data_IF_201668841093
#
_entry.id   IF_201668841093
#
_cell.length_a   1.000
_cell.length_b   1.000
_cell.length_c   1.000
_cell.angle_alpha   90.00
_cell.angle_beta   90.00
_cell.angle_gamma   90.00
#
_symmetry.space_group_name_H-M   'P 1'
#
loop_
_entity.id
_entity.type
_entity.pdbx_description
1 polymer ?
#
# COMPACT_ATOMS: atom_id res chain seq x y z
N UNK A 1 -4.42 14.51 -2.80
CA UNK A 1 -4.44 13.71 -4.22
C UNK A 1 -2.75 13.81 -5.23
N UNK A 2 -2.21 12.63 -4.87
CA UNK A 2 -1.57 12.69 -6.27
C UNK A 2 -1.78 12.87 -7.57
N UNK A 3 -0.87 13.84 -8.24
CA UNK A 3 -1.51 13.63 -10.09
C UNK A 3 -2.21 12.55 -11.04
N UNK A 4 -1.59 11.48 -10.52
CA UNK A 4 -2.01 10.59 -11.33
C UNK A 4 -3.61 9.94 -11.02
N UNK A 5 -3.70 10.01 -9.83
CA UNK A 5 -5.26 10.32 -8.97
C UNK A 5 -6.65 10.98 -9.73
N UNK A 6 -5.75 12.17 -10.35
CA UNK A 6 -6.86 13.07 -11.21
C UNK A 6 -6.92 12.81 -12.97
N UNK A 7 -5.85 11.57 -13.36
CA UNK A 7 -6.14 11.37 -15.00
C UNK A 7 -7.18 9.82 -15.10
N UNK A 8 -7.59 9.52 -14.09
CA UNK A 8 -8.30 8.46 -14.00
C UNK A 8 -9.65 8.92 -14.27
N UNK A 9 -10.34 8.33 -15.24
CA UNK A 9 -12.12 8.49 -15.54
C UNK A 9 -12.67 8.41 -14.02
N UNK A 10 -13.74 9.32 -14.06
CA UNK A 10 -14.51 9.36 -12.54
C UNK A 10 -15.05 7.72 -12.10
N UNK A 11 -15.25 7.29 -12.92
CA UNK A 11 -15.64 5.77 -12.82
C UNK A 11 -14.33 4.86 -12.24
N UNK A 12 -12.97 4.95 -12.97
CA UNK A 12 -12.38 4.67 -12.52
C UNK A 12 -11.37 4.53 -10.90
N UNK A 13 -11.89 6.39 -10.75
CA UNK A 13 -11.63 6.90 -9.30
C UNK A 13 -12.96 6.35 -7.95
N UNK A 14 -13.81 5.80 -8.68
CA UNK A 14 -14.57 5.36 -7.66
C UNK A 14 -14.56 4.13 -7.31
N UNK A 15 -14.40 3.41 -8.63
CA UNK A 15 -13.86 1.29 -8.42
C UNK A 15 -12.16 1.44 -7.74
N UNK A 16 -11.37 2.37 -8.23
CA UNK A 16 -10.34 2.75 -7.52
C UNK A 16 -10.10 2.83 -5.79
N UNK A 17 -11.19 4.15 -5.24
CA UNK A 17 -11.49 4.56 -4.41
C UNK A 17 -12.55 3.12 -3.12
N UNK A 18 -13.01 2.46 -3.46
CA UNK A 18 -13.41 1.52 -2.94
C UNK A 18 -12.35 0.13 -2.90
N UNK A 19 -11.30 -0.10 -3.80
CA UNK A 19 -10.62 -1.01 -3.38
C UNK A 19 -9.52 -0.55 -2.42
N UNK A 20 -9.17 1.22 -2.61
CA UNK A 20 -8.08 1.34 -1.58
C UNK A 20 -8.99 1.47 -0.43
N UNK A 21 -10.37 1.88 -0.11
CA UNK A 21 -11.15 1.77 1.14
C UNK A 21 -11.27 0.71 1.68
N UNK A 22 -11.02 -0.55 0.97
CA UNK A 22 -11.30 -1.89 1.32
C UNK A 22 -9.71 -2.38 1.54
N UNK A 23 -8.80 -1.69 0.96
CA UNK A 23 -7.35 -2.13 1.50
C UNK A 23 -6.78 -1.35 2.36
N UNK A 24 -6.79 -0.25 2.61
CA UNK A 24 -6.29 0.46 3.62
C UNK A 24 -7.21 0.17 5.24
N UNK A 25 -6.22 -0.33 6.12
CA UNK A 25 -6.64 -0.47 7.89
C UNK A 25 -7.05 0.55 8.53
N UNK A 26 -8.27 0.61 8.85
CA UNK A 26 -8.38 1.81 10.07
C UNK A 26 -7.59 1.37 11.27
N UNK A 27 -6.53 2.60 11.16
CA UNK A 27 -5.87 1.85 12.95
C UNK A 27 -6.95 2.43 14.21
N UNK A 28 -7.50 1.40 14.75
CA UNK A 28 -7.70 1.23 15.75
C UNK A 28 -6.26 1.61 16.55
N UNK A 29 -6.25 2.30 17.06
CA UNK A 29 -4.65 2.41 18.34
C UNK A 29 -5.69 1.84 19.43
N UNK A 30 -5.15 0.61 20.16
CA UNK A 30 -6.14 -0.06 21.53
C UNK A 30 -5.22 0.88 22.34
N UNK A 31 -6.16 2.29 23.23
CA UNK A 31 -5.69 2.59 24.31
C UNK A 31 -6.43 1.58 25.62
N UNK A 32 -5.36 0.99 26.12
CA UNK A 32 -6.18 0.06 27.19
C UNK A 32 -6.31 1.11 28.75
N UNK A 33 -7.33 0.82 28.77
CA UNK A 33 -7.62 1.40 30.28
C UNK A 33 -8.36 3.01 30.85
N UNK A 34 -9.46 2.76 31.42
CA UNK A 34 -10.21 3.94 31.59
C UNK A 34 -12.09 4.22 31.69
N UNK A 35 -12.42 3.00 32.27
CA UNK A 35 -14.14 3.18 32.60
C UNK A 35 -14.63 4.45 33.62
N UNK A 36 -15.30 5.28 33.22
CA UNK A 36 -16.52 5.80 34.00
C UNK A 36 -17.15 6.96 32.93
N UNK A 37 -18.84 6.74 33.45
CA UNK A 37 -19.67 7.73 33.58
C UNK A 37 -19.95 8.13 31.92
N UNK A 38 -21.42 7.73 31.71
CA UNK A 38 -22.05 8.59 31.90
C UNK A 38 -22.34 10.38 31.05
N UNK A 39 -23.83 10.33 30.69
CA UNK A 39 -24.79 9.94 29.97
C UNK A 39 -25.11 11.06 28.59
N UNK A 40 -26.27 10.63 28.03
CA UNK A 40 -27.37 11.42 27.60
C UNK A 40 -27.35 11.91 26.07
N UNK A 41 -28.36 11.74 25.32
CA UNK A 41 -29.23 12.45 24.29
C UNK A 41 -28.36 12.44 22.67
N UNK A 42 -29.72 11.86 22.28
CA UNK A 42 -30.19 11.08 20.73
C UNK A 42 -30.17 12.56 19.28
N UNK A 43 -30.07 11.80 18.47
CA UNK A 43 -30.40 12.23 17.02
C UNK A 43 -30.61 13.79 16.68
N UNK A 44 -29.38 13.70 15.75
CA UNK A 44 -29.20 14.32 14.22
C UNK A 44 -28.41 14.21 13.19
N UNK A 45 -29.06 13.22 11.72
CA UNK A 45 -28.26 12.80 10.74
C UNK A 45 -27.53 14.38 10.27
N UNK A 46 -27.04 14.44 10.28
CA UNK A 46 -25.99 15.16 9.48
C UNK A 46 -25.00 14.58 8.17
N UNK A 47 -25.15 15.05 6.16
CA UNK A 47 -24.77 14.77 5.51
C UNK A 47 -23.10 14.83 5.38
N UNK A 48 -22.24 13.79 4.79
CA UNK A 48 -20.82 13.97 4.74
C UNK A 48 -20.48 14.74 4.04
N UNK A 49 -20.39 16.11 4.16
CA UNK A 49 -19.74 16.69 3.84
C UNK A 49 -18.06 16.68 3.21
N UNK A 50 -17.57 16.68 1.68
CA UNK A 50 -16.80 16.05 1.02
C UNK A 50 -15.61 17.24 1.97
N UNK A 51 -14.47 16.36 3.15
CA UNK A 51 -13.36 17.06 3.04
C UNK A 51 -12.16 16.75 2.73
N UNK A 52 -11.97 17.38 1.88
CA UNK A 52 -10.54 17.81 1.37
C UNK A 52 -9.57 17.48 2.56
N UNK A 53 -8.64 16.31 1.95
CA UNK A 53 -7.96 15.97 2.30
C UNK A 53 -6.14 16.54 1.38
N UNK A 54 -6.43 18.05 1.85
CA UNK A 54 -5.02 18.29 1.39
C UNK A 54 -3.95 17.52 2.02
N UNK A 55 -3.33 16.47 1.78
CA UNK A 55 -1.95 16.45 2.45
C UNK A 55 -0.95 16.92 1.73
N UNK A 56 -0.52 18.19 2.75
CA UNK A 56 0.58 19.05 2.26
C UNK A 56 1.89 18.15 2.47
N UNK A 57 2.97 18.26 2.05
CA UNK A 57 3.81 17.61 2.43
C UNK A 57 4.01 18.40 3.73
N UNK A 58 4.43 17.18 4.67
CA UNK A 58 4.75 17.33 6.12
C UNK A 58 6.33 18.33 6.52
N UNK A 59 5.92 19.57 7.04
CA UNK A 59 6.94 20.63 6.90
C UNK A 59 8.10 19.53 8.33
N UNK A 60 9.30 19.80 7.35
CA UNK A 60 10.61 19.26 7.89
C UNK A 60 10.37 20.03 9.73
N UNK A 61 10.04 19.10 10.50
CA UNK A 61 10.01 19.89 12.08
C UNK A 61 8.40 18.77 12.98
N UNK A 62 8.18 17.71 13.21
CA UNK A 62 7.75 16.77 14.34
C UNK A 62 7.90 15.54 14.13
N UNK A 63 9.44 15.30 13.64
CA UNK A 63 10.03 13.93 14.01
C UNK A 63 9.82 13.12 14.74
N UNK A 64 8.90 11.78 15.48
CA UNK A 64 9.06 11.20 16.28
C UNK A 64 10.39 11.15 16.95
N UNK A 65 10.57 11.16 18.44
CA UNK A 65 12.18 11.37 19.27
C UNK A 65 13.00 10.26 18.81
N UNK A 66 13.60 10.66 17.84
CA UNK A 66 14.57 9.57 17.69
C UNK A 66 15.04 8.80 19.23
N UNK A 67 15.40 7.48 18.90
CA UNK A 67 15.51 6.68 19.64
C UNK A 67 16.37 6.70 20.85
N UNK A 68 16.46 6.92 22.20
CA UNK A 68 17.73 7.28 22.93
C UNK A 68 18.74 5.63 22.53
N UNK A 69 18.13 4.52 22.20
CA UNK A 69 18.89 3.56 22.15
C UNK A 69 18.29 2.76 20.61
N UNK A 70 19.33 2.58 20.11
CA UNK A 70 19.13 1.63 18.86
C UNK A 70 18.89 0.10 18.88
N UNK A 71 17.82 -0.34 18.41
CA UNK A 71 18.05 -1.56 18.07
C UNK A 71 18.95 -2.32 17.93
N UNK A 72 19.54 -3.72 18.67
CA UNK A 72 20.92 -4.47 18.12
C UNK A 72 21.17 -4.34 16.48
N UNK A 73 21.94 -3.98 15.86
CA UNK A 73 22.55 -3.84 14.30
C UNK A 73 21.93 -5.27 13.98
N UNK A 74 22.37 -6.25 14.58
CA UNK A 74 21.78 -7.95 13.99
C UNK A 74 20.13 -8.05 14.13
N UNK A 75 19.24 -7.09 14.70
CA UNK A 75 17.84 -7.22 14.71
C UNK A 75 17.47 -6.24 13.31
N UNK A 76 17.38 -5.22 13.55
CA UNK A 76 17.77 -4.30 12.53
C UNK A 76 18.22 -4.84 10.56
N UNK A 77 19.38 -5.49 10.96
CA UNK A 77 19.42 -6.16 9.87
C UNK A 77 18.62 -7.60 9.45
N UNK A 78 17.98 -8.60 10.04
CA UNK A 78 16.71 -8.87 9.82
C UNK A 78 15.75 -8.53 9.24
N UNK A 79 15.30 -7.68 10.27
CA UNK A 79 14.10 -6.86 9.53
C UNK A 79 14.08 -6.35 8.11
N UNK A 80 15.00 -5.23 7.93
CA UNK A 80 15.37 -5.26 6.98
C UNK A 80 15.34 -6.13 5.77
N UNK A 81 16.01 -7.23 6.12
CA UNK A 81 15.83 -8.30 4.90
C UNK A 81 15.02 -8.86 4.87
N UNK A 82 13.43 -8.68 5.84
CA UNK A 82 12.45 -9.25 5.79
C UNK A 82 11.55 -8.17 4.99
N UNK A 83 11.97 -6.85 5.06
CA UNK A 83 10.97 -5.85 4.04
C UNK A 83 11.58 -6.22 2.55
N UNK A 84 13.04 -6.38 2.68
CA UNK A 84 13.52 -6.82 1.15
C UNK A 84 12.82 -8.02 0.37
N UNK A 85 12.28 -9.04 1.12
CA UNK A 85 11.88 -9.68 0.89
C UNK A 85 10.31 -9.58 0.65
N UNK A 86 9.78 -8.98 0.88
CA UNK A 86 8.34 -8.49 0.52
C UNK A 86 7.95 -7.94 0.22
N UNK A 87 8.95 -6.91 -0.35
CA UNK A 87 9.23 -6.10 -1.82
C UNK A 87 9.66 -6.48 -2.87
N UNK A 88 9.72 -7.68 -3.01
CA UNK A 88 11.01 -8.59 -4.06
C UNK A 88 9.43 -9.36 -4.81
N UNK A 89 8.65 -9.66 -3.83
CA UNK A 89 6.98 -10.12 -3.41
C UNK A 89 6.17 -9.72 -4.40
N UNK A 90 6.20 -8.56 -4.14
CA UNK A 90 5.05 -7.33 -5.07
C UNK A 90 5.84 -6.95 -6.32
N UNK A 91 7.32 -7.07 -6.59
CA UNK A 91 7.63 -6.15 -7.79
C UNK A 91 7.85 -7.90 -8.57
N UNK A 92 7.49 -9.13 -8.43
CA UNK A 92 7.39 -10.22 -9.09
C UNK A 92 5.80 -10.15 -9.66
N UNK A 93 5.08 -10.30 -8.16
CA UNK A 93 3.73 -9.57 -8.90
C UNK A 93 3.46 -8.99 -9.28
N UNK A 94 3.58 -7.93 -9.65
CA UNK A 94 3.22 -6.78 -10.17
C UNK A 94 4.24 -6.88 -11.79
N UNK A 95 5.45 -7.56 -12.08
CA UNK A 95 5.69 -7.63 -13.19
C UNK A 95 4.84 -8.83 -14.03
N UNK A 96 4.60 -9.89 -13.48
CA UNK A 96 3.59 -11.16 -13.48
C UNK A 96 2.20 -10.63 -14.07
N UNK A 97 1.66 -9.61 -13.92
CA UNK A 97 0.76 -8.43 -13.77
C UNK A 97 0.43 -8.38 -15.29
N UNK A 98 1.81 -7.26 -15.24
CA UNK A 98 1.69 -6.19 -16.83
C UNK A 98 1.90 -7.67 -17.49
N UNK A 99 2.86 -8.44 -17.71
CA UNK A 99 2.85 -9.32 -18.67
C UNK A 99 1.37 -10.44 -18.84
N UNK A 100 0.75 -10.41 -17.72
CA UNK A 100 -0.61 -11.21 -17.76
C UNK A 100 -1.52 -10.34 -18.55
N UNK A 101 -1.23 -8.95 -18.81
CA UNK A 101 -2.21 -8.07 -18.62
C UNK A 101 -1.80 -7.67 -20.09
N UNK A 102 -0.86 -7.50 -20.52
CA UNK A 102 -0.43 -7.18 -21.66
C UNK A 102 -0.50 -8.81 -23.09
N UNK A 103 -0.55 -9.96 -22.64
CA UNK A 103 -1.13 -10.82 -23.47
C UNK A 103 -2.31 -11.09 -23.33
N UNK A 104 -3.14 -9.99 -22.74
CA UNK A 104 -4.86 -10.78 -22.54
C UNK A 104 -5.59 -11.04 -23.75
N UNK A 105 -4.80 -10.08 -24.55
CA UNK A 105 -5.51 -10.49 -26.09
C UNK A 105 -5.38 -11.47 -26.87
N UNK A 106 -3.83 -12.48 -26.70
CA UNK A 106 -3.78 -13.56 -27.27
C UNK A 106 -4.58 -14.78 -26.69
N UNK A 107 -4.77 -15.80 -28.09
CA UNK A 107 -5.58 -16.69 -28.08
C UNK A 107 -4.67 -17.89 -26.67
N UNK A 108 -5.47 -18.15 -25.93
CA UNK A 108 -5.34 -19.30 -24.82
C UNK A 108 -4.46 -18.39 -23.27
N UNK A 109 -4.46 -17.09 -23.30
CA UNK A 109 -3.99 -16.17 -22.48
C UNK A 109 -4.79 -15.81 -20.88
N UNK A 110 -6.33 -16.18 -21.34
CA UNK A 110 -7.10 -15.29 -20.59
C UNK A 110 -7.07 -16.32 -19.01
N UNK A 111 -7.02 -17.70 -19.01
CA UNK A 111 -6.61 -18.47 -17.70
C UNK A 111 -5.36 -18.14 -16.60
N UNK A 112 -4.59 -17.26 -17.27
CA UNK A 112 -3.47 -17.06 -16.96
C UNK A 112 -3.01 -15.59 -16.12
N UNK A 113 -4.31 -14.61 -17.05
CA UNK A 113 -4.64 -13.38 -16.35
C UNK A 113 -5.61 -13.63 -15.22
N UNK A 114 -6.80 -14.73 -15.17
CA UNK A 114 -7.98 -14.42 -14.96
C UNK A 114 -7.23 -14.92 -13.21
N UNK A 115 -6.25 -16.13 -13.36
CA UNK A 115 -5.54 -16.38 -12.10
C UNK A 115 -4.56 -15.39 -11.13
N UNK A 116 -3.95 -14.61 -12.26
CA UNK A 116 -3.44 -13.76 -11.32
C UNK A 116 -4.53 -12.75 -11.16
N UNK A 117 -5.27 -12.25 -11.30
CA UNK A 117 -6.44 -11.32 -11.58
C UNK A 117 -6.95 -11.41 -10.32
N UNK A 118 -7.06 -12.57 -10.26
CA UNK A 118 -8.47 -13.19 -8.96
C UNK A 118 -7.22 -12.91 -7.14
N UNK A 119 -5.58 -12.84 -7.65
CA UNK A 119 -4.93 -12.89 -6.26
C UNK A 119 -5.03 -11.94 -6.08
N UNK A 120 -4.31 -10.74 -7.36
CA UNK A 120 -4.03 -9.01 -6.90
C UNK A 120 -5.67 -8.33 -7.02
N UNK A 121 -6.42 -8.95 -7.39
CA UNK A 121 -8.00 -7.78 -6.81
C UNK A 121 -8.54 -7.54 -5.36
N UNK A 122 -7.81 -8.92 -4.63
CA UNK A 122 -8.13 -8.67 -3.17
C UNK A 122 -7.01 -8.27 -2.63
N UNK A 123 -5.93 -7.10 -3.89
CA UNK A 123 -5.37 -6.94 -2.89
C UNK A 123 -3.47 -7.38 -2.87
N UNK A 124 -3.82 -8.97 -2.69
CA UNK A 124 -3.12 -9.88 -2.01
C UNK A 124 -2.22 -9.09 -0.79
N UNK A 125 -2.72 -8.98 0.26
CA UNK A 125 -2.54 -8.17 1.24
C UNK A 125 -1.30 -9.06 2.34
N UNK A 126 -1.75 -10.56 2.37
CA UNK A 126 -1.44 -11.46 3.51
C UNK A 126 0.42 -11.14 3.86
N UNK A 127 1.11 -11.06 2.24
CA UNK A 127 2.64 -10.92 2.61
C UNK A 127 3.12 -9.91 3.48
N UNK A 128 2.73 -8.32 2.91
CA UNK A 128 2.96 -7.22 3.99
C UNK A 128 2.99 -7.32 5.17
N UNK A 129 1.54 -8.05 5.28
CA UNK A 129 1.10 -8.30 6.85
C UNK A 129 2.09 -8.85 8.01
N UNK A 130 2.13 -10.22 7.23
CA UNK A 130 3.19 -11.22 7.92
C UNK A 130 4.66 -10.57 8.00
N UNK A 131 4.37 -10.48 7.20
CA UNK A 131 6.29 -9.43 6.88
C UNK A 131 6.40 -8.10 7.84
N UNK A 132 5.45 -7.29 7.65
CA UNK A 132 5.28 -6.34 9.20
C UNK A 132 5.28 -7.08 10.68
N UNK A 133 4.42 -7.94 10.87
CA UNK A 133 4.36 -8.45 12.50
C UNK A 133 5.83 -9.15 12.56
N UNK A 134 6.56 -9.84 12.10
CA UNK A 134 8.02 -9.90 11.98
C UNK A 134 8.72 -9.02 12.01
N UNK A 135 8.72 -7.96 11.06
CA UNK A 135 9.52 -6.78 11.20
C UNK A 135 8.97 -6.14 12.90
N UNK A 136 8.02 -5.74 13.33
CA UNK A 136 7.63 -5.38 14.48
C UNK A 136 8.21 -6.42 15.77
N UNK A 137 8.16 -7.72 15.70
CA UNK A 137 8.89 -8.58 16.51
C UNK A 137 10.35 -8.20 16.84
N UNK A 138 11.11 -7.93 16.07
CA UNK A 138 12.62 -6.75 16.13
C UNK A 138 12.78 -6.25 17.37
N UNK A 139 11.36 -5.26 17.31
CA UNK A 139 11.81 -3.98 17.90
C UNK A 139 10.44 -3.46 19.02
N UNK A 140 11.01 -3.06 20.24
CA UNK A 140 10.30 -2.44 21.40
C UNK A 140 9.98 -0.80 20.70
N UNK A 141 8.67 -0.48 21.42
CA UNK A 141 8.49 1.09 21.00
C UNK A 141 9.33 2.32 21.08
N UNK A 142 10.36 1.75 21.99
CA UNK A 142 11.42 2.23 22.52
C UNK A 142 12.49 2.65 21.52
N UNK A 143 12.98 1.49 20.64
CA UNK A 143 14.08 1.11 19.59
C UNK A 143 14.10 0.66 18.15
N UNK A 144 12.19 1.36 17.77
CA UNK A 144 12.01 1.13 16.95
C UNK A 144 12.26 2.36 15.71
N UNK A 145 13.03 2.37 14.65
CA UNK A 145 12.96 3.27 14.12
C UNK A 145 12.05 3.61 13.32
N UNK A 146 11.60 5.33 12.62
CA UNK A 146 10.49 5.61 11.83
C UNK A 146 10.39 5.35 10.88
N UNK A 147 11.44 4.44 10.24
CA UNK A 147 11.24 3.36 8.54
C UNK A 147 10.76 3.26 8.89
N UNK A 148 10.80 1.98 10.02
CA UNK A 148 9.63 0.93 10.24
C UNK A 148 8.22 0.85 10.03
N UNK A 149 8.00 2.12 10.33
CA UNK A 149 6.60 2.98 9.54
C UNK A 149 6.55 3.44 8.99
N UNK A 150 7.33 4.05 8.05
CA UNK A 150 7.37 4.55 6.79
C UNK A 150 7.32 3.03 5.64
N UNK A 151 8.12 2.12 5.89
CA UNK A 151 8.04 0.93 5.23
C UNK A 151 6.83 -0.20 5.32
N UNK A 152 5.95 0.11 6.47
CA UNK A 152 4.76 -0.60 6.45
C UNK A 152 3.80 0.41 5.48
N UNK A 153 3.71 1.39 5.75
CA UNK A 153 2.77 2.38 4.78
C UNK A 153 2.65 2.64 3.32
N UNK A 154 4.41 2.35 2.76
CA UNK A 154 4.29 2.20 1.51
C UNK A 154 4.54 0.61 0.90
N UNK A 155 4.60 -0.22 1.94
CA UNK A 155 4.19 -1.62 1.42
C UNK A 155 3.20 -1.65 1.22
N UNK A 156 2.06 -1.01 1.87
CA UNK A 156 0.38 -0.99 1.70
C UNK A 156 0.47 -0.62 0.44
N UNK A 157 1.09 0.21 0.07
CA UNK A 157 0.88 1.22 -1.18
C UNK A 157 1.16 0.13 -2.34
N UNK A 158 2.38 -0.92 -2.42
CA UNK A 158 2.45 -1.53 -3.33
C UNK A 158 1.42 -3.00 -3.52
N UNK A 159 0.60 -3.26 -2.20
CA UNK A 159 -0.60 -3.72 -2.40
C UNK A 159 -1.63 -3.25 -3.03
N UNK A 160 -2.01 -2.38 -2.39
CA UNK A 160 -3.36 -0.73 -3.34
C UNK A 160 -2.92 -1.11 -4.50
N UNK A 161 -1.45 -1.00 -5.22
CA UNK A 161 -1.00 -0.65 -6.89
C UNK A 161 -1.46 -2.33 -7.60
N UNK A 162 -1.10 -3.30 -6.97
CA UNK A 162 -1.46 -4.75 -7.23
C UNK A 162 -2.84 -4.81 -7.75
N UNK A 163 -3.61 -4.13 -6.90
CA UNK A 163 -5.47 -4.24 -7.11
C UNK A 163 -5.72 -3.02 -8.04
N UNK A 164 -5.04 -2.19 -8.19
CA UNK A 164 -5.13 -1.20 -9.26
C UNK A 164 -5.19 -1.75 -10.46
N UNK A 165 -3.99 -2.67 -10.34
CA UNK A 165 -3.13 -2.80 -11.81
C UNK A 165 -4.17 -4.59 -12.54
N UNK A 166 -4.59 -5.06 -11.22
CA UNK A 166 -5.88 -5.93 -11.53
C UNK A 166 -7.18 -5.50 -12.23
N UNK A 167 -7.48 -4.05 -11.73
CA UNK A 167 -8.59 -3.34 -12.08
C UNK A 167 -8.43 -2.93 -13.32
N UNK A 168 -7.50 -2.41 -13.59
CA UNK A 168 -7.04 -1.91 -15.10
C UNK A 168 -6.83 -2.84 -16.09
N UNK A 169 -6.50 -4.01 -15.69
CA UNK A 169 -6.78 -5.23 -16.76
C UNK A 169 -7.78 -5.58 -17.30
N UNK A 170 -8.74 -5.81 -16.73
CA UNK A 170 -10.21 -5.82 -16.83
C UNK A 170 -11.01 -5.35 -18.61
N UNK A 171 -9.86 -3.88 -18.68
CA UNK A 171 -10.55 -3.32 -19.77
C UNK A 171 -9.49 -4.11 -21.08
N UNK A 172 -8.64 -4.55 -20.67
CA UNK A 172 -7.53 -4.67 -21.87
C UNK A 172 -8.05 -6.23 -22.84
N UNK A 173 -7.30 -5.90 -24.18
CA UNK A 173 -8.00 -6.83 -25.43
C UNK A 173 -9.65 -6.46 -25.31
N UNK A 174 -10.20 -5.61 -24.78
CA UNK A 174 -11.71 -5.28 -25.02
C UNK A 174 -11.66 -4.02 -25.94
N UNK A 175 -12.78 -3.07 -26.34
CA UNK A 175 -12.92 -1.91 -27.05
C UNK A 175 -12.25 -0.83 -26.59
N UNK A 176 -11.66 -1.04 -25.31
CA UNK A 176 -10.36 -0.01 -24.85
C UNK A 176 -9.75 -0.29 -24.60
N UNK A 177 -9.10 -0.96 -25.26
CA UNK A 177 -7.94 -1.83 -24.86
C UNK A 177 -6.45 -0.50 -24.83
N UNK A 178 -6.76 -0.04 -25.89
CA UNK A 178 -5.40 0.93 -26.02
C UNK A 178 -5.47 1.77 -24.73
N UNK A 179 -6.48 2.52 -24.33
CA UNK A 179 -6.87 3.20 -22.83
C UNK A 179 -6.50 2.22 -21.78
N UNK A 180 -6.63 0.95 -21.52
CA UNK A 180 -6.53 0.21 -20.37
C UNK A 180 -4.60 -0.31 -20.89
N UNK A 181 -4.10 -0.21 -21.44
CA UNK A 181 -2.72 -0.52 -22.35
C UNK A 181 -2.30 0.59 -21.38
N UNK A 182 -2.12 2.24 -21.99
CA UNK A 182 -2.16 3.26 -21.39
C UNK A 182 -2.05 3.14 -19.92
N UNK A 183 -2.80 3.14 -18.91
CA UNK A 183 -3.27 2.93 -17.76
C UNK A 183 -2.32 2.08 -16.81
N UNK A 184 -2.23 0.89 -17.61
CA UNK A 184 -1.21 -0.30 -17.27
C UNK A 184 0.23 0.12 -16.99
N UNK A 185 0.68 1.43 -17.90
CA UNK A 185 2.01 1.51 -18.05
C UNK A 185 2.13 3.29 -17.65
N UNK A 186 0.80 3.74 -17.04
CA UNK A 186 1.48 4.88 -15.80
C UNK A 186 1.33 4.35 -14.58
N UNK A 187 0.21 3.14 -14.35
CA UNK A 187 0.87 1.98 -13.31
C UNK A 187 2.51 1.72 -12.83
N UNK A 188 2.98 0.94 -14.15
CA UNK A 188 4.18 0.88 -14.00
C UNK A 188 5.06 2.40 -13.40
N UNK A 189 5.19 2.81 -13.84
CA UNK A 189 5.81 4.18 -13.45
C UNK A 189 5.59 4.36 -12.08
N UNK A 190 4.16 4.93 -11.83
CA UNK A 190 4.06 5.20 -10.16
C UNK A 190 4.61 3.73 -8.99
N UNK A 191 4.25 2.43 -9.29
CA UNK A 191 4.68 1.13 -8.59
C UNK A 191 6.20 1.16 -8.80
N UNK A 192 7.27 1.93 -9.77
CA UNK A 192 8.33 1.98 -9.79
C UNK A 192 8.91 2.63 -8.32
N UNK A 193 7.96 4.28 -8.05
CA UNK A 193 8.46 5.01 -7.38
C UNK A 193 7.97 4.48 -5.83
N UNK A 194 7.04 3.58 -5.67
CA UNK A 194 6.52 3.39 -3.87
C UNK A 194 7.37 1.98 -4.02
N UNK A 195 8.20 1.04 -4.96
CA UNK A 195 8.76 0.24 -5.08
C UNK A 195 10.35 0.91 -4.32
N UNK A 196 10.32 1.74 -4.83
CA UNK A 196 11.84 2.67 -4.36
C UNK A 196 12.01 3.58 -3.13
N UNK A 197 10.79 3.93 -2.83
CA UNK A 197 10.52 4.40 -1.54
C UNK A 197 10.67 3.37 -0.61
N UNK A 198 9.79 1.84 -0.82
CA UNK A 198 9.74 0.82 0.09
C UNK A 198 11.10 -0.09 0.21
N UNK A 199 12.51 0.19 -0.89
CA UNK A 199 13.32 -0.24 -0.70
C UNK A 199 14.00 0.77 0.40
N UNK A 200 14.19 1.96 0.24
CA UNK A 200 15.32 3.04 0.71
C UNK A 200 14.49 3.08 2.10
N UNK A 201 13.16 2.90 2.78
CA UNK A 201 12.79 2.25 3.94
C UNK A 201 13.65 1.33 4.93
N UNK A 202 13.61 0.26 3.81
CA UNK A 202 14.81 -0.42 4.56
C UNK A 202 15.83 -0.91 4.83
N UNK A 203 16.09 0.04 3.77
CA UNK A 203 17.39 0.55 3.94
C UNK A 203 17.88 1.56 5.30
N UNK A 204 17.33 2.03 5.20
CA UNK A 204 16.87 3.17 6.87
C UNK A 204 16.81 2.13 8.09
N UNK A 205 16.15 1.19 7.85
CA UNK A 205 15.75 0.05 8.95
C UNK A 205 16.79 -0.29 9.25
N UNK A 206 17.35 -0.72 8.36
CA UNK A 206 19.11 -1.41 8.65
C UNK A 206 19.97 -0.65 9.63
N UNK A 207 19.80 1.07 9.19
CA UNK A 207 20.48 2.14 9.30
C UNK A 207 20.23 2.37 10.43
N UNK A 208 19.44 2.18 11.39
CA UNK A 208 18.39 2.84 12.45
C UNK A 208 17.72 3.58 12.25
N UNK A 209 17.26 4.34 11.00
CA UNK A 209 16.92 5.65 11.22
C UNK A 209 15.31 6.13 10.29
#
# INVERSE_FOLDING_TARGET
MPSFWRKLSALQRRGIAVVVLVCAPIVIVGTASGLRGSSGGGKAAASPSATSSTRKATPAGLSAPEPAHLAPAAARRKAAAICRTANAYYQTEFHDGVIAILNRSKPGSYPAFYAWHKRAANGDQQPWKDASAEVYGFFTAADAPSSVRDWYDDNGLLSADLAILAYLGLDAGGPRDAAAQQAVQDAVAHFREDFADAQKDADRIEAGK
#
